data_IF_883816333296
#
_entry.id   IF_883816333296
#
_cell.length_a   1.000
_cell.length_b   1.000
_cell.length_c   1.000
_cell.angle_alpha   90.00
_cell.angle_beta   90.00
_cell.angle_gamma   90.00
#
_symmetry.space_group_name_H-M   'P 1'
#
loop_
_entity.id
_entity.type
_entity.pdbx_description
1 polymer ?
#
# COMPACT_ATOMS: atom_id res chain seq x y z
N UNK A 1 25.70 -20.21 27.42
CA UNK A 1 25.24 -18.91 26.77
C UNK A 1 24.10 -19.01 25.68
N UNK A 2 22.92 -18.48 26.18
CA UNK A 2 22.02 -18.74 24.80
C UNK A 2 21.87 -17.95 24.22
N UNK A 3 22.63 -18.01 23.19
CA UNK A 3 22.53 -16.65 21.94
C UNK A 3 21.05 -16.14 21.96
N UNK A 4 20.75 -14.77 22.36
CA UNK A 4 19.49 -13.87 21.88
C UNK A 4 19.51 -14.47 20.41
N UNK A 5 17.75 -15.26 20.18
CA UNK A 5 17.87 -15.42 18.40
C UNK A 5 17.45 -13.65 17.90
N UNK A 6 18.31 -13.30 17.42
CA UNK A 6 18.18 -11.98 16.37
C UNK A 6 17.10 -11.58 15.56
N UNK A 7 16.06 -10.42 16.21
CA UNK A 7 15.31 -10.11 15.96
C UNK A 7 14.52 -10.35 14.62
N UNK A 8 13.35 -10.83 14.05
CA UNK A 8 13.08 -11.72 13.08
C UNK A 8 12.81 -10.16 12.30
N UNK A 9 13.14 -10.19 11.14
CA UNK A 9 13.21 -9.34 9.39
C UNK A 9 11.95 -9.60 9.21
N UNK A 10 11.19 -8.10 9.44
CA UNK A 10 9.84 -8.02 9.23
C UNK A 10 9.86 -7.77 7.31
N UNK A 11 8.25 -7.98 6.67
CA UNK A 11 8.42 -7.79 6.09
C UNK A 11 6.84 -7.50 5.38
N UNK A 12 6.49 -6.85 4.68
CA UNK A 12 5.07 -6.64 4.26
C UNK A 12 4.90 -6.53 3.02
N UNK A 13 3.73 -7.16 2.56
CA UNK A 13 3.74 -7.61 0.57
C UNK A 13 2.18 -7.17 0.61
N UNK A 14 1.91 -6.15 -1.00
CA UNK A 14 0.82 -5.79 -1.41
C UNK A 14 0.59 -6.51 -2.61
N UNK A 15 -0.62 -6.87 -2.79
CA UNK A 15 -0.97 -7.41 -3.90
C UNK A 15 -2.29 -6.34 -4.62
N UNK A 16 -2.04 -5.79 -5.51
CA UNK A 16 -2.52 -4.54 -6.49
C UNK A 16 -3.65 -4.73 -7.29
N UNK A 17 -3.87 -3.90 -7.82
CA UNK A 17 -5.21 -4.46 -8.65
C UNK A 17 -5.99 -5.21 -8.90
N UNK A 18 -6.15 -5.72 -7.86
CA UNK A 18 -7.69 -6.69 -7.61
C UNK A 18 -8.64 -5.79 -7.85
N UNK A 19 -9.61 -6.39 -9.15
CA UNK A 19 -11.13 -6.40 -9.39
C UNK A 19 -11.26 -6.05 -10.86
N UNK A 20 -10.23 -6.06 -11.47
CA UNK A 20 -10.16 -6.91 -13.06
C UNK A 20 -10.75 -8.13 -13.40
N UNK A 21 -9.79 -9.00 -13.00
CA UNK A 21 -9.73 -10.28 -13.05
C UNK A 21 -10.50 -10.84 -11.89
N UNK A 22 -12.02 -11.55 -11.58
CA UNK A 22 -12.18 -12.46 -10.90
C UNK A 22 -11.40 -13.48 -10.46
N UNK A 23 -11.23 -13.97 -11.53
CA UNK A 23 -10.32 -15.40 -11.33
C UNK A 23 -8.41 -14.98 -10.92
N UNK A 24 -7.95 -14.10 -11.49
CA UNK A 24 -6.65 -13.41 -10.96
C UNK A 24 -6.77 -13.48 -9.48
N UNK A 25 -8.19 -12.67 -9.14
CA UNK A 25 -8.65 -12.30 -7.81
C UNK A 25 -8.29 -13.08 -6.66
N UNK A 26 -9.32 -14.17 -6.83
CA UNK A 26 -9.22 -15.55 -6.06
C UNK A 26 -8.13 -16.32 -6.19
N UNK A 27 -7.20 -15.87 -6.96
CA UNK A 27 -5.56 -16.85 -6.86
C UNK A 27 -4.99 -15.81 -5.52
N UNK A 28 -5.17 -14.85 -6.20
CA UNK A 28 -4.21 -14.03 -4.73
C UNK A 28 -5.55 -14.32 -3.16
N UNK A 29 -6.25 -14.07 -3.35
CA UNK A 29 -7.11 -14.48 -2.24
C UNK A 29 -6.55 -15.60 -1.31
N UNK A 30 -5.69 -16.69 -2.51
CA UNK A 30 -5.29 -17.70 -1.49
C UNK A 30 -4.25 -17.75 -1.11
N UNK A 31 -3.39 -16.50 -0.77
CA UNK A 31 -2.16 -15.87 -0.54
C UNK A 31 -2.36 -16.15 1.10
N UNK A 32 -1.49 -16.53 1.66
CA UNK A 32 -1.60 -16.20 3.36
C UNK A 32 -1.99 -14.71 3.76
N UNK A 33 -2.92 -14.58 4.31
CA UNK A 33 -3.63 -13.51 5.07
C UNK A 33 -2.92 -12.63 5.47
N UNK A 34 -1.59 -12.34 5.88
CA UNK A 34 -0.35 -11.41 5.97
C UNK A 34 -0.18 -10.56 4.82
N UNK A 35 -0.60 -11.13 4.13
CA UNK A 35 -1.02 -10.65 2.50
C UNK A 35 -1.67 -9.40 2.28
N UNK A 36 -1.07 -8.36 2.74
CA UNK A 36 -2.46 -6.92 2.09
C UNK A 36 -2.73 -6.98 0.57
N UNK A 37 -3.95 -7.05 0.53
CA UNK A 37 -4.71 -6.94 -0.87
C UNK A 37 -5.27 -5.76 -1.45
N UNK A 38 -5.30 -4.75 -2.49
CA UNK A 38 -5.42 -3.40 -2.65
C UNK A 38 -6.39 -3.63 -4.15
N UNK A 39 -7.14 -3.18 -3.92
CA UNK A 39 -8.57 -3.53 -4.63
C UNK A 39 -8.87 -2.06 -5.20
N UNK A 40 -8.77 -1.88 -6.63
CA UNK A 40 -9.19 -0.50 -7.84
C UNK A 40 -10.71 -0.52 -7.63
N UNK A 41 -11.50 0.79 -6.42
CA UNK A 41 -12.45 0.93 -6.89
C UNK A 41 -13.98 0.91 -7.16
N UNK A 42 -13.77 0.64 -8.81
CA UNK A 42 -14.55 1.25 -9.38
C UNK A 42 -14.49 0.14 -10.64
N UNK A 43 -13.71 -1.09 -10.54
CA UNK A 43 -13.31 -2.42 -11.25
C UNK A 43 -14.69 -3.41 -11.17
N UNK A 44 -14.85 -4.23 -11.94
CA UNK A 44 -16.07 -4.92 -12.34
C UNK A 44 -16.02 -5.66 -11.24
N UNK A 45 -15.30 -6.52 -10.64
CA UNK A 45 -15.24 -7.15 -9.60
C UNK A 45 -14.85 -6.88 -8.14
N UNK A 46 -14.77 -5.44 -7.84
CA UNK A 46 -14.12 -4.95 -6.38
C UNK A 46 -14.53 -5.31 -5.46
N UNK A 47 -16.18 -5.45 -5.26
CA UNK A 47 -16.88 -5.42 -3.73
C UNK A 47 -17.34 -6.93 -3.49
N UNK A 48 -17.64 -7.73 -4.86
CA UNK A 48 -17.19 -8.99 -4.78
C UNK A 48 -15.61 -9.57 -4.16
N UNK A 49 -14.46 -9.18 -4.65
CA UNK A 49 -13.16 -9.78 -4.42
C UNK A 49 -12.55 -9.02 -2.96
N UNK A 50 -12.97 -8.07 -2.57
CA UNK A 50 -12.98 -7.84 -1.33
C UNK A 50 -13.99 -8.37 -0.15
N UNK A 51 -15.10 -8.73 -0.18
CA UNK A 51 -15.77 -9.16 0.34
C UNK A 51 -15.35 -11.07 0.89
N UNK A 52 -14.49 -11.06 -0.17
CA UNK A 52 -14.09 -12.72 -0.19
C UNK A 52 -12.61 -12.77 0.65
N UNK A 53 -11.81 -11.63 0.13
CA UNK A 53 -10.43 -11.16 1.00
C UNK A 53 -10.58 -11.11 2.34
N UNK A 54 -11.88 -10.13 2.79
CA UNK A 54 -12.47 -9.76 4.03
C UNK A 54 -12.32 -11.39 4.76
N UNK A 55 -13.42 -11.91 4.39
CA UNK A 55 -13.73 -13.41 4.95
C UNK A 55 -12.56 -14.55 4.65
N UNK A 56 -11.66 -14.25 4.21
CA UNK A 56 -10.55 -14.75 4.34
C UNK A 56 -9.12 -14.40 5.43
N UNK A 57 -9.53 -13.66 6.00
CA UNK A 57 -8.67 -12.55 6.54
C UNK A 57 -7.68 -12.01 6.31
N UNK A 58 -7.64 -10.99 5.50
CA UNK A 58 -6.79 -9.96 4.71
C UNK A 58 -7.00 -8.72 4.99
N UNK A 59 -6.11 -7.89 5.09
CA UNK A 59 -6.10 -6.48 5.07
C UNK A 59 -6.63 -6.52 3.54
N UNK A 60 -7.58 -5.62 3.92
CA UNK A 60 -8.02 -4.67 2.69
C UNK A 60 -7.49 -3.30 2.60
N UNK A 61 -6.93 -2.57 1.42
CA UNK A 61 -7.00 -1.37 0.92
C UNK A 61 -7.79 -0.96 -0.09
N UNK A 62 -7.58 0.22 -0.35
CA UNK A 62 -8.03 1.10 -1.93
C UNK A 62 -6.98 1.37 -2.68
N UNK A 63 -7.03 0.58 -3.64
CA UNK A 63 -5.68 1.33 -5.07
C UNK A 63 -6.48 2.25 -5.24
N UNK A 64 -6.27 3.28 -5.69
CA UNK A 64 -6.82 4.77 -5.99
C UNK A 64 -6.30 4.84 -7.40
N UNK A 65 -7.38 4.92 -8.04
CA UNK A 65 -6.61 5.43 -9.71
C UNK A 65 -5.96 6.47 -9.60
N UNK A 66 -4.73 7.34 -10.20
CA UNK A 66 -4.59 8.44 -10.10
C UNK A 66 -3.63 8.93 -12.35
N UNK A 67 -3.66 9.80 -12.26
CA UNK A 67 -2.92 10.54 -13.30
C UNK A 67 -1.77 10.04 -13.47
N UNK A 68 -1.20 9.45 -14.53
CA UNK A 68 0.22 9.42 -14.90
C UNK A 68 1.40 10.17 -15.99
N UNK A 69 2.55 10.03 -16.08
CA UNK A 69 2.99 11.35 -17.28
C UNK A 69 2.95 10.07 -18.35
N UNK A 70 2.50 8.76 -18.22
CA UNK A 70 3.22 7.93 -19.30
C UNK A 70 1.66 7.94 -19.96
N UNK A 71 0.65 8.00 -19.57
CA UNK A 71 -0.92 8.16 -20.10
C UNK A 71 -1.78 9.37 -19.27
N UNK A 72 -1.67 10.91 -19.53
CA UNK A 72 -2.24 11.52 -19.37
C UNK A 72 -3.46 11.92 -19.69
N UNK A 73 -3.81 11.35 -21.00
CA UNK A 73 -4.99 11.60 -21.15
C UNK A 73 -6.28 9.92 -20.93
N UNK A 74 -5.31 9.13 -20.68
CA UNK A 74 -6.37 7.93 -20.41
C UNK A 74 -6.61 7.54 -18.96
N UNK A 75 -7.60 7.81 -18.74
CA UNK A 75 -8.47 8.10 -16.98
C UNK A 75 -9.36 6.46 -17.34
N UNK A 76 -9.14 5.90 -16.16
CA UNK A 76 -9.86 4.86 -15.82
C UNK A 76 -11.00 5.34 -14.90
N UNK A 77 -11.95 4.74 -14.79
CA UNK A 77 -13.49 5.36 -14.04
C UNK A 77 -13.28 6.13 -12.75
N UNK A 78 -13.29 6.75 -12.43
CA UNK A 78 -13.09 7.82 -11.13
C UNK A 78 -11.46 7.76 -10.84
N UNK A 79 -10.49 8.25 -11.98
CA UNK A 79 -9.28 8.54 -11.46
C UNK A 79 -9.33 10.25 -11.37
N UNK A 80 -7.92 10.17 -10.31
CA UNK A 80 -7.62 11.62 -9.70
C UNK A 80 -6.75 12.02 -10.91
N UNK A 81 -7.38 13.01 -10.84
CA UNK A 81 -6.55 13.61 -12.32
C UNK A 81 -6.23 15.53 -11.53
N UNK A 82 -5.24 16.37 -12.76
CA UNK A 82 -4.94 17.28 -11.82
C UNK A 82 -5.45 18.59 -12.68
N UNK A 83 -6.55 18.12 -13.41
CA UNK A 83 -7.68 19.13 -14.13
C UNK A 83 -9.13 18.59 -13.11
N UNK A 84 -9.12 17.57 -12.32
CA UNK A 84 -10.29 17.75 -10.89
C UNK A 84 -10.24 18.76 -10.55
N UNK A 85 -11.35 19.11 -10.27
CA UNK A 85 -11.79 20.32 -8.61
C UNK A 85 -11.57 20.02 -8.01
N UNK A 86 -11.32 20.42 -6.42
CA UNK A 86 -11.00 19.69 -5.36
C UNK A 86 -12.35 19.48 -4.76
N UNK A 87 -13.33 19.92 -4.90
CA UNK A 87 -14.64 19.19 -4.31
C UNK A 87 -14.79 18.01 -5.06
N UNK A 88 -14.77 17.77 -6.40
CA UNK A 88 -15.18 16.19 -7.11
C UNK A 88 -13.69 15.46 -6.68
N UNK A 89 -12.60 15.70 -6.41
CA UNK A 89 -11.56 14.74 -6.01
C UNK A 89 -12.26 14.50 -4.63
N UNK A 90 -12.45 15.34 -3.73
CA UNK A 90 -13.03 14.68 -2.29
C UNK A 90 -14.09 14.07 -2.42
N UNK A 91 -14.73 14.20 -2.79
CA UNK A 91 -16.20 13.30 -3.09
C UNK A 91 -16.01 11.92 -3.70
N UNK A 92 -14.94 11.73 -4.90
CA UNK A 92 -14.74 10.59 -4.91
C UNK A 92 -13.89 9.94 -4.30
N UNK A 93 -12.76 10.18 -3.35
CA UNK A 93 -12.09 9.71 -2.20
C UNK A 93 -13.14 9.02 -1.47
N UNK A 94 -14.23 10.13 -1.08
CA UNK A 94 -15.24 9.54 -0.16
C UNK A 94 -15.77 8.35 -0.43
N UNK A 95 -16.13 8.55 -1.82
CA UNK A 95 -16.99 7.33 -2.31
C UNK A 95 -16.55 6.08 -2.24
N UNK A 96 -15.25 6.46 -2.47
CA UNK A 96 -14.74 4.92 -2.42
C UNK A 96 -14.68 4.42 -0.79
N UNK A 97 -14.01 5.72 -0.30
CA UNK A 97 -13.90 4.94 1.02
C UNK A 97 -15.53 4.34 1.70
N UNK A 98 -16.73 5.33 1.47
CA UNK A 98 -18.09 4.29 2.31
C UNK A 98 -18.71 3.33 1.25
N UNK A 99 -18.04 2.98 0.18
CA UNK A 99 -18.51 1.43 -0.78
C UNK A 99 -17.62 0.41 0.12
N UNK A 100 -16.46 0.61 0.55
CA UNK A 100 -15.34 0.22 1.09
C UNK A 100 -15.24 -0.13 2.32
N UNK A 101 -15.92 0.35 3.52
CA UNK A 101 -15.98 0.58 5.06
C UNK A 101 -14.80 -0.32 5.75
N UNK A 102 -14.61 -1.44 5.33
CA UNK A 102 -13.61 -2.25 5.68
C UNK A 102 -12.13 -2.00 5.11
N UNK A 103 -11.61 -0.98 4.11
CA UNK A 103 -10.39 -0.54 4.19
C UNK A 103 -9.74 0.12 5.31
N UNK A 104 -8.55 -0.40 5.35
CA UNK A 104 -7.92 -0.16 6.19
C UNK A 104 -6.81 0.86 5.45
N UNK A 105 -6.76 1.09 4.49
CA UNK A 105 -5.79 2.27 3.90
C UNK A 105 -6.07 2.21 2.51
N UNK A 106 -5.21 3.78 2.02
CA UNK A 106 -5.00 3.75 0.59
C UNK A 106 -3.68 3.54 -0.10
N UNK A 107 -3.60 3.31 -1.23
CA UNK A 107 -2.02 3.47 -1.93
C UNK A 107 -2.62 3.89 -3.48
N UNK A 108 -1.50 4.73 -4.27
CA UNK A 108 -1.74 4.94 -5.72
C UNK A 108 -1.50 4.08 -6.53
N UNK A 109 -2.37 3.73 -7.37
CA UNK A 109 -2.71 3.08 -8.57
C UNK A 109 -1.71 3.71 -9.71
N UNK A 110 -1.11 3.35 -10.97
CA UNK A 110 -0.45 4.88 -11.24
C UNK A 110 0.28 6.04 -10.36
N UNK A 111 -0.04 7.05 -11.13
CA UNK A 111 0.02 8.19 -10.45
C UNK A 111 1.56 8.96 -10.34
N UNK A 112 2.19 8.41 -11.63
CA UNK A 112 3.50 9.44 -11.67
C UNK A 112 3.39 10.52 -11.98
N UNK A 113 2.32 10.99 -12.35
CA UNK A 113 2.15 12.62 -12.25
C UNK A 113 1.46 13.46 -11.27
N UNK A 114 0.39 12.67 -10.62
CA UNK A 114 -0.41 13.00 -9.57
C UNK A 114 0.25 13.19 -8.62
N UNK A 115 0.82 12.30 -7.97
CA UNK A 115 1.72 12.31 -6.58
C UNK A 115 2.92 13.14 -6.61
N UNK A 116 3.76 13.84 -7.54
CA UNK A 116 4.26 14.98 -7.44
C UNK A 116 3.63 16.40 -7.11
N UNK A 117 2.33 16.38 -7.38
CA UNK A 117 1.49 17.83 -7.04
C UNK A 117 1.55 18.02 -5.87
N UNK A 118 1.87 19.00 -4.93
CA UNK A 118 1.64 18.99 -3.57
C UNK A 118 0.11 19.14 -3.32
N UNK A 119 -0.50 20.22 -3.65
CA UNK A 119 -2.18 20.62 -3.29
C UNK A 119 -2.92 19.15 -3.48
N UNK A 120 -3.19 18.17 -4.56
CA UNK A 120 -3.45 17.11 -4.65
C UNK A 120 -3.19 16.10 -3.94
N UNK A 121 -1.90 16.41 -3.47
CA UNK A 121 -1.21 15.14 -2.39
C UNK A 121 -2.41 15.77 -1.02
N UNK A 122 -2.46 17.04 -0.49
CA UNK A 122 -2.84 17.50 0.39
C UNK A 122 -4.22 17.29 0.68
N UNK A 123 -5.06 17.58 -0.86
CA UNK A 123 -6.79 17.62 -0.83
C UNK A 123 -6.65 15.83 -0.37
N UNK A 124 -5.96 15.35 -0.78
CA UNK A 124 -5.67 13.44 -0.25
C UNK A 124 -6.06 13.28 1.58
N UNK A 125 -4.92 13.94 1.51
CA UNK A 125 -4.38 13.54 2.70
C UNK A 125 -5.28 14.32 4.26
N UNK A 126 -5.68 15.57 3.47
CA UNK A 126 -7.10 16.34 4.14
C UNK A 126 -8.08 15.33 4.08
N UNK A 127 -8.88 14.70 3.28
CA UNK A 127 -9.94 13.57 3.35
C UNK A 127 -9.47 12.14 4.39
N UNK A 128 -8.20 11.80 4.12
CA UNK A 128 -7.83 10.76 4.87
C UNK A 128 -7.89 11.01 6.48
N UNK A 129 -7.42 12.20 6.62
CA UNK A 129 -7.86 12.26 8.10
C UNK A 129 -8.65 12.75 8.94
N UNK A 130 -9.70 13.10 8.14
CA UNK A 130 -11.05 12.57 8.17
C UNK A 130 -11.70 11.47 8.71
N UNK A 131 -10.96 10.09 8.10
CA UNK A 131 -11.53 8.73 8.34
C UNK A 131 -10.19 8.30 9.18
N UNK A 132 -10.64 8.09 10.51
CA UNK A 132 -9.62 7.44 11.83
C UNK A 132 -9.54 6.61 11.29
N UNK A 133 -7.89 6.04 11.67
CA UNK A 133 -7.57 5.02 10.92
C UNK A 133 -7.13 4.63 10.44
N UNK A 134 -7.23 5.42 8.97
CA UNK A 134 -6.52 4.63 7.56
C UNK A 134 -5.30 5.39 7.67
N UNK A 135 -4.31 4.78 6.62
CA UNK A 135 -2.67 4.54 6.75
C UNK A 135 -2.90 5.03 5.19
N UNK A 136 -1.74 5.57 4.62
CA UNK A 136 -1.51 5.43 2.95
C UNK A 136 -0.39 4.96 3.11
N UNK A 137 0.22 4.31 1.66
CA UNK A 137 1.52 3.57 0.74
C UNK A 137 1.68 4.28 -0.24
N UNK A 138 2.81 4.99 -0.02
CA UNK A 138 3.07 5.53 -1.62
C UNK A 138 3.84 4.28 -2.27
N UNK A 139 2.83 4.08 -3.47
CA UNK A 139 3.68 2.98 -4.42
C UNK A 139 4.67 3.61 -5.33
N UNK A 140 5.52 4.46 -5.43
CA UNK A 140 6.53 4.96 -5.53
C UNK A 140 6.43 4.97 -7.10
N UNK A 141 5.60 5.19 -7.94
CA UNK A 141 5.93 5.08 -9.24
C UNK A 141 6.77 6.04 -10.07
N UNK A 142 7.22 6.84 -9.54
CA UNK A 142 8.24 7.55 -10.04
C UNK A 142 8.68 8.47 -8.59
N UNK A 143 10.09 8.28 -8.87
CA UNK A 143 11.48 8.55 -7.53
C UNK A 143 10.87 10.51 -7.57
N UNK A 144 10.34 10.95 -8.06
CA UNK A 144 9.79 12.17 -7.61
C UNK A 144 8.93 12.76 -6.90
N UNK A 145 8.17 11.02 -6.80
CA UNK A 145 7.11 11.42 -5.38
C UNK A 145 6.98 12.56 -4.35
N UNK A 146 6.09 12.93 -3.82
CA UNK A 146 5.68 13.77 -2.54
C UNK A 146 5.08 12.92 -1.71
N UNK A 147 4.19 11.93 -2.08
CA UNK A 147 3.01 11.27 -1.45
C UNK A 147 3.37 11.19 0.02
N UNK A 148 4.33 10.75 0.23
CA UNK A 148 4.84 9.97 1.35
C UNK A 148 5.15 11.49 2.46
N UNK A 149 5.71 11.98 2.10
CA UNK A 149 6.12 13.41 2.83
C UNK A 149 5.25 14.19 3.00
N UNK A 150 4.15 14.89 2.27
CA UNK A 150 2.91 15.30 2.50
C UNK A 150 1.83 14.39 3.70
N UNK A 151 2.03 13.17 3.19
CA UNK A 151 1.08 12.16 4.52
C UNK A 151 1.71 12.38 5.80
N UNK A 152 2.89 12.86 6.13
CA UNK A 152 3.84 12.76 7.37
C UNK A 152 3.15 14.44 7.56
N UNK A 153 3.08 15.53 6.57
CA UNK A 153 2.35 16.80 7.20
C UNK A 153 1.02 16.45 7.54
N UNK A 154 0.29 15.81 7.53
CA UNK A 154 -0.97 15.56 7.94
C UNK A 154 -0.85 14.80 8.85
N UNK A 155 -0.04 14.42 9.13
CA UNK A 155 0.47 13.20 10.25
C UNK A 155 -0.73 11.79 10.18
N UNK A 156 -0.72 11.59 8.64
CA UNK A 156 -1.42 10.05 8.64
C UNK A 156 -0.11 8.81 8.51
N UNK A 157 -0.80 8.00 9.38
CA UNK A 157 0.39 6.94 9.06
C UNK A 157 0.85 6.14 7.99
N UNK A 158 2.09 6.40 7.54
CA UNK A 158 2.49 6.26 5.92
C UNK A 158 3.51 5.26 5.71
N UNK A 159 3.68 4.75 5.10
CA UNK A 159 4.90 3.99 4.50
C UNK A 159 5.61 3.97 2.47
N UNK A 160 6.41 3.39 2.75
CA UNK A 160 6.73 3.65 0.80
C UNK A 160 7.37 2.10 0.58
N UNK A 161 7.01 2.09 -0.74
CA UNK A 161 7.15 0.58 -1.71
C UNK A 161 8.59 1.05 -1.51
N UNK A 162 9.61 -0.64 -1.31
CA UNK A 162 10.95 -0.85 -1.31
C UNK A 162 11.45 -1.58 -2.76
N UNK A 163 10.15 -2.33 -2.64
CA UNK A 163 10.82 -3.44 -4.18
C UNK A 163 8.99 -3.34 -4.78
N UNK A 164 9.81 -3.33 -5.87
CA UNK A 164 8.16 -4.01 -7.27
C UNK A 164 8.60 -5.06 -7.58
N UNK A 165 7.98 -6.36 -6.72
CA UNK A 165 8.25 -7.58 -7.30
C UNK A 165 7.88 -8.26 -8.63
N UNK A 166 7.21 -7.07 -9.79
CA UNK A 166 6.76 -8.00 -10.99
C UNK A 166 6.53 -7.14 -12.03
N UNK A 167 7.64 -5.81 -12.27
CA UNK A 167 7.61 -4.84 -13.02
C UNK A 167 7.54 -5.83 -14.84
N UNK A 168 7.90 -7.33 -14.38
CA UNK A 168 8.15 -8.31 -15.84
C UNK A 168 7.06 -9.47 -15.25
N UNK A 169 5.57 -9.11 -15.21
CA UNK A 169 4.84 -9.87 -15.47
C UNK A 169 4.61 -11.34 -15.43
N UNK A 170 5.19 -11.91 -16.57
CA UNK A 170 5.84 -13.26 -16.80
C UNK A 170 6.79 -13.73 -16.56
N UNK A 171 7.79 -13.32 -15.49
CA UNK A 171 8.96 -13.85 -15.62
C UNK A 171 8.87 -13.86 -13.64
N UNK A 172 8.77 -15.56 -13.45
CA UNK A 172 9.12 -15.89 -12.32
C UNK A 172 10.68 -15.74 -11.92
N UNK A 173 11.50 -16.19 -12.36
CA UNK A 173 12.65 -15.66 -12.21
C UNK A 173 13.09 -14.36 -11.88
N UNK A 174 12.88 -13.18 -12.31
CA UNK A 174 12.29 -12.26 -12.35
C UNK A 174 11.99 -11.71 -10.71
N UNK A 175 10.46 -12.20 -10.53
CA UNK A 175 9.81 -12.38 -9.42
C UNK A 175 10.26 -12.85 -8.07
N UNK A 176 11.51 -13.83 -8.24
CA UNK A 176 12.20 -14.59 -7.31
C UNK A 176 13.60 -13.88 -6.86
N UNK A 177 13.87 -13.26 -7.67
CA UNK A 177 15.02 -12.41 -7.55
C UNK A 177 15.10 -11.05 -6.46
N UNK A 178 13.36 -10.58 -6.75
CA UNK A 178 12.81 -9.22 -6.24
C UNK A 178 12.61 -9.68 -5.32
N UNK A 179 12.13 -10.68 -4.92
CA UNK A 179 11.84 -11.16 -3.70
C UNK A 179 13.05 -11.54 -2.80
N UNK A 180 14.07 -11.99 -3.04
CA UNK A 180 15.41 -12.27 -2.51
C UNK A 180 15.97 -11.03 -1.63
N UNK A 181 16.07 -9.67 -2.84
CA UNK A 181 15.78 -8.31 -2.66
C UNK A 181 15.41 -7.70 -1.67
N UNK A 182 13.67 -8.19 -1.61
CA UNK A 182 13.20 -7.91 -0.40
C UNK A 182 13.67 -8.08 1.03
N UNK A 183 13.92 -9.72 0.87
CA UNK A 183 14.68 -10.01 2.29
C UNK A 183 15.85 -9.53 2.50
N UNK A 184 16.81 -9.20 1.42
CA UNK A 184 17.54 -8.74 2.32
C UNK A 184 17.56 -7.20 2.60
N UNK A 185 16.93 -6.60 2.11
CA UNK A 185 16.71 -5.64 2.44
C UNK A 185 16.34 -5.50 3.99
N UNK A 186 14.78 -6.47 4.38
CA UNK A 186 14.51 -6.29 5.80
C UNK A 186 16.00 -7.03 6.37
N UNK A 187 16.60 -7.67 6.07
CA UNK A 187 18.09 -8.15 7.19
C UNK A 187 18.84 -7.24 7.60
N UNK A 188 18.94 -5.89 7.03
CA UNK A 188 19.86 -4.74 6.41
C UNK A 188 19.29 -3.43 7.34
N UNK A 189 17.59 -3.42 6.90
CA UNK A 189 17.24 -2.15 7.75
C UNK A 189 15.92 -2.54 8.69
N UNK A 190 15.87 -4.19 9.22
CA UNK A 190 14.68 -4.69 10.11
C UNK A 190 13.75 -4.95 9.53
N UNK A 191 13.25 -4.01 8.55
CA UNK A 191 11.89 -3.99 7.62
C UNK A 191 12.15 -3.79 6.07
N UNK A 192 11.07 -4.09 5.54
CA UNK A 192 11.03 -3.88 4.13
C UNK A 192 9.85 -4.35 3.71
N UNK A 193 9.27 -3.59 2.55
CA UNK A 193 7.60 -3.89 1.77
C UNK A 193 7.90 -3.64 0.71
N UNK A 194 7.02 -4.38 -0.07
CA UNK A 194 7.28 -4.62 -1.38
C UNK A 194 5.83 -5.15 -2.05
N UNK A 195 5.87 -4.61 -3.50
CA UNK A 195 4.46 -4.66 -3.98
C UNK A 195 4.42 -5.57 -5.29
N UNK A 196 3.27 -6.08 -5.90
CA UNK A 196 3.05 -6.89 -6.77
C UNK A 196 1.89 -7.43 -6.91
N UNK A 197 1.31 -7.80 -7.82
CA UNK A 197 0.00 -8.13 -9.24
C UNK A 197 -0.65 -9.28 -8.94
N UNK A 198 -1.35 -9.37 -9.11
CA UNK A 198 -2.25 -10.55 -9.25
C UNK A 198 -1.77 -11.25 -10.74
N UNK A 199 -0.29 -11.06 -10.75
CA UNK A 199 -0.03 -12.12 -12.28
C UNK A 199 0.50 -13.45 -11.64
N UNK A 200 -0.04 -14.81 -13.00
CA UNK A 200 0.32 -15.70 -12.58
C UNK A 200 1.66 -16.17 -12.07
N UNK A 201 2.94 -15.64 -12.98
CA UNK A 201 4.00 -15.46 -11.78
C UNK A 201 4.74 -14.99 -10.65
N UNK A 202 3.65 -14.12 -10.28
CA UNK A 202 4.06 -13.87 -9.26
C UNK A 202 3.29 -14.43 -8.05
N UNK A 203 1.49 -14.66 -8.56
CA UNK A 203 1.23 -15.53 -7.34
C UNK A 203 1.81 -16.82 -7.45
N UNK A 204 2.44 -17.37 -8.32
CA UNK A 204 3.15 -18.76 -8.39
C UNK A 204 3.90 -18.81 -7.51
N UNK A 205 5.07 -17.85 -7.60
CA UNK A 205 6.33 -17.53 -6.44
C UNK A 205 5.76 -17.69 -5.43
N UNK A 206 5.20 -16.68 -4.68
CA UNK A 206 4.66 -16.21 -3.32
C UNK A 206 4.05 -17.13 -2.64
N UNK A 207 3.17 -18.54 -3.42
CA UNK A 207 2.78 -19.51 -2.70
C UNK A 207 4.18 -20.47 -2.61
N UNK A 208 5.05 -20.68 -3.41
CA UNK A 208 6.20 -21.60 -2.88
C UNK A 208 6.67 -20.66 -1.36
N UNK A 209 6.92 -19.67 -1.66
CA UNK A 209 7.96 -19.25 -1.28
C UNK A 209 7.64 -18.50 0.57
N UNK A 210 6.19 -17.77 0.51
CA UNK A 210 5.72 -17.26 1.94
C UNK A 210 6.11 -18.21 2.86
N UNK A 211 5.65 -19.57 2.90
CA UNK A 211 5.46 -20.27 3.89
C UNK A 211 6.82 -20.96 4.61
N UNK A 212 8.23 -20.78 3.56
CA UNK A 212 9.22 -20.96 4.31
C UNK A 212 9.70 -20.19 4.74
N UNK A 213 9.35 -18.72 5.06
CA UNK A 213 9.96 -17.46 5.59
C UNK A 213 10.25 -17.26 7.26
N UNK A 214 9.27 -17.99 7.54
CA UNK A 214 9.56 -17.85 9.27
C UNK A 214 10.23 -18.78 9.63
N UNK A 215 10.78 -20.16 9.03
CA UNK A 215 12.08 -20.61 9.48
C UNK A 215 13.55 -20.02 9.29
N UNK A 216 12.99 -19.10 7.51
CA UNK A 216 14.30 -18.59 7.55
C UNK A 216 14.84 -17.20 8.36
N UNK A 217 13.70 -16.71 9.47
CA UNK A 217 13.75 -15.75 10.51
C UNK A 217 13.18 -14.52 9.54
N UNK A 218 12.19 -14.69 9.09
CA UNK A 218 11.58 -13.78 8.45
C UNK A 218 9.78 -13.35 8.95
N UNK A 219 9.27 -12.29 9.51
CA UNK A 219 8.04 -12.26 9.89
C UNK A 219 7.12 -11.75 8.85
N UNK A 220 6.37 -12.54 8.49
CA UNK A 220 5.14 -11.77 7.60
C UNK A 220 4.19 -11.07 8.32
N UNK A 221 3.99 -9.96 8.05
CA UNK A 221 2.55 -8.78 8.30
C UNK A 221 2.05 -8.15 7.48
N UNK A 222 0.42 -7.81 7.77
CA UNK A 222 -0.33 -6.49 7.38
C UNK A 222 0.53 -5.23 7.39
N UNK A 223 0.05 -4.66 6.25
CA UNK A 223 1.01 -3.34 5.87
C UNK A 223 0.14 -2.55 7.70
N UNK A 224 -0.76 -2.53 8.13
CA UNK A 224 -1.06 -1.46 9.42
C UNK A 224 -0.07 -2.15 10.50
N UNK A 225 -0.25 -3.18 10.38
CA UNK A 225 1.07 -3.87 11.72
C UNK A 225 2.57 -3.22 11.37
N UNK A 226 2.76 -3.84 9.73
CA UNK A 226 4.18 -3.16 9.18
C UNK A 226 4.70 -1.62 10.00
N UNK A 227 3.38 -0.54 9.28
CA UNK A 227 3.84 0.72 9.59
C UNK A 227 3.75 1.12 10.95
N UNK A 228 3.04 0.30 12.01
CA UNK A 228 3.37 0.23 13.58
C UNK A 228 4.97 -0.32 13.73
N UNK A 229 5.59 -1.29 13.29
CA UNK A 229 7.04 -1.35 13.89
C UNK A 229 7.75 -0.74 13.22
N UNK A 230 7.95 0.21 11.62
CA UNK A 230 8.44 0.88 11.18
C UNK A 230 8.71 2.28 12.12
N UNK A 231 7.87 2.80 12.68
CA UNK A 231 7.34 3.67 13.59
C UNK A 231 8.12 3.83 14.82
N UNK A 232 8.04 2.48 15.18
CA UNK A 232 8.57 2.21 16.81
C UNK A 232 10.14 2.01 16.38
N UNK A 233 10.80 1.64 15.33
CA UNK A 233 12.15 1.36 15.02
C UNK A 233 12.57 2.73 14.31
N UNK A 234 12.07 3.56 14.13
CA UNK A 234 12.83 5.21 13.56
C UNK A 234 11.68 5.94 14.70
N UNK A 235 12.82 6.24 15.74
CA UNK A 235 11.80 7.20 17.02
C UNK A 235 11.95 8.77 16.66
N UNK A 236 12.65 8.74 15.69
CA UNK A 236 12.87 10.53 15.18
C UNK A 236 11.31 11.21 13.96
N UNK A 237 10.21 10.00 14.36
CA UNK A 237 9.04 10.30 13.37
C UNK A 237 7.62 10.20 14.58
N UNK A 238 7.80 11.31 15.20
CA UNK A 238 6.98 11.31 16.05
C UNK A 238 6.16 12.66 15.47
N UNK A 239 4.98 12.99 15.39
CA UNK A 239 4.12 13.92 14.84
C UNK A 239 4.57 14.83 16.29
N UNK A 240 4.78 16.16 15.99
CA UNK A 240 4.61 17.32 17.32
C UNK A 240 3.52 17.62 17.71
N UNK A 241 3.01 17.13 18.69
CA UNK A 241 1.72 17.53 19.56
C UNK A 241 1.43 18.74 19.21
N UNK A 242 1.01 19.56 18.55
CA UNK A 242 0.29 20.89 18.70
C UNK A 242 0.55 21.38 20.53
N UNK A 243 1.16 21.82 20.75
CA UNK A 243 0.72 22.50 22.12
C UNK A 243 0.06 23.42 21.76
N UNK A 244 -1.58 23.47 22.41
CA UNK A 244 -2.40 24.40 22.52
C UNK A 244 -1.74 25.73 22.71
N UNK A 245 -1.75 27.03 22.11
CA UNK A 245 -1.77 27.99 22.47
C UNK A 245 -2.90 28.54 22.93
N UNK A 246 -3.02 28.45 24.46
CA UNK A 246 -3.77 29.03 25.48
C UNK A 246 -3.39 30.40 24.97
N UNK A 247 -4.13 31.38 24.12
CA UNK A 247 -4.47 32.59 23.95
C UNK A 247 -5.68 32.82 25.75
N UNK A 248 -4.63 33.17 26.46
CA UNK A 248 -4.80 34.49 27.88
C UNK A 248 -4.55 35.76 26.93
N UNK A 249 -5.96 36.40 27.19
CA UNK A 249 -6.63 37.44 27.76
C UNK A 249 -7.08 38.12 25.82
#
# INVERSE_FOLDING_TARGET
MIAAASPAAVISIIIDDLGYSSSLGKKAIQLPNAVTLSVLPDSPHALTLSQQAIKHGHELMLHLPMQSVSNPDRHEAGTLALDTLESDFKITIQRFLENFPAATGVNNHMGSLLTQHPGHMAWLMQTLAEHKGLYFVDSRTTDKTIAATIAGEYAIPHTSRNVFLDNKPRDEAHVRLQLKRLLRLARQQGHALAIGHPHPATIKVLKQMLPRLAAQGYEIVPVSRYIQIQEKMSPHFSPQRSQTLSMVH
#
